data_IF_375401445572
#
_entry.id   IF_375401445572
#
_cell.length_a   1.000
_cell.length_b   1.000
_cell.length_c   1.000
_cell.angle_alpha   90.00
_cell.angle_beta   90.00
_cell.angle_gamma   90.00
#
_symmetry.space_group_name_H-M   'P 1'
#
loop_
_entity.id
_entity.type
_entity.pdbx_description
1 polymer ?
#
# COMPACT_ATOMS: atom_id res chain seq x y z
N UNK A 1 -54.45 10.46 -20.79
CA UNK A 1 -53.23 11.66 -20.38
C UNK A 1 -51.91 10.89 -20.13
N UNK A 2 -51.02 11.43 -21.57
CA UNK A 2 -49.31 10.57 -21.82
C UNK A 2 -48.49 11.43 -20.78
N UNK A 3 -47.85 10.95 -19.50
CA UNK A 3 -46.77 11.12 -19.43
C UNK A 3 -45.62 11.57 -20.52
N UNK A 4 -45.74 12.93 -20.61
CA UNK A 4 -44.41 13.09 -21.26
C UNK A 4 -43.30 13.39 -20.56
N UNK A 5 -41.88 12.03 -20.97
CA UNK A 5 -40.90 12.42 -20.24
C UNK A 5 -40.03 13.63 -20.11
N UNK A 6 -39.84 14.77 -19.18
CA UNK A 6 -39.54 15.70 -18.90
C UNK A 6 -37.86 15.76 -20.27
N UNK A 7 -37.63 16.66 -21.05
CA UNK A 7 -36.70 17.01 -21.66
C UNK A 7 -35.25 17.10 -20.49
N UNK A 8 -34.14 16.16 -20.99
CA UNK A 8 -32.91 16.58 -19.92
C UNK A 8 -32.93 18.06 -20.13
N UNK A 9 -31.94 18.06 -19.07
CA UNK A 9 -31.08 19.64 -18.77
C UNK A 9 -30.84 20.32 -19.71
N UNK A 10 -30.47 21.85 -19.66
CA UNK A 10 -29.39 22.22 -20.92
C UNK A 10 -28.51 22.42 -21.15
N UNK A 11 -27.64 21.83 -19.67
CA UNK A 11 -26.31 21.83 -19.60
C UNK A 11 -25.74 20.23 -20.07
N UNK A 12 -26.82 19.17 -20.52
CA UNK A 12 -26.69 18.47 -21.21
C UNK A 12 -25.40 18.26 -22.29
N UNK A 13 -24.30 18.24 -22.05
CA UNK A 13 -23.15 17.83 -23.33
C UNK A 13 -23.43 16.44 -23.88
N UNK A 14 -24.49 16.05 -24.15
CA UNK A 14 -24.35 14.58 -24.87
C UNK A 14 -22.90 13.75 -25.58
N UNK A 15 -22.02 15.21 -26.64
CA UNK A 15 -20.98 14.62 -26.66
C UNK A 15 -19.90 14.52 -25.40
N UNK A 16 -19.61 14.97 -24.64
CA UNK A 16 -18.74 14.93 -23.42
C UNK A 16 -19.17 13.19 -22.70
N UNK A 17 -20.49 12.95 -22.58
CA UNK A 17 -20.72 11.81 -22.61
C UNK A 17 -20.41 10.36 -23.29
N UNK A 18 -20.61 11.04 -24.25
CA UNK A 18 -20.34 9.96 -25.39
C UNK A 18 -18.75 9.29 -25.42
N UNK A 19 -17.84 10.08 -25.26
CA UNK A 19 -16.59 10.47 -25.82
C UNK A 19 -15.54 9.38 -24.76
N UNK A 20 -15.96 9.28 -23.67
CA UNK A 20 -15.42 8.37 -22.55
C UNK A 20 -16.27 6.60 -23.33
N UNK A 21 -17.25 6.19 -23.36
CA UNK A 21 -17.93 5.20 -23.86
C UNK A 21 -17.26 4.64 -25.32
N UNK A 22 -17.16 5.86 -26.15
CA UNK A 22 -16.40 5.81 -27.70
C UNK A 22 -15.16 5.34 -27.91
N UNK A 23 -14.22 5.35 -26.60
CA UNK A 23 -12.94 5.25 -26.64
C UNK A 23 -12.57 4.20 -25.95
N UNK A 24 -13.63 3.48 -24.63
CA UNK A 24 -12.25 2.38 -24.23
C UNK A 24 -13.94 1.20 -24.70
N UNK A 25 -14.87 1.33 -25.11
CA UNK A 25 -15.40 0.00 -25.57
C UNK A 25 -14.86 -0.85 -26.64
N UNK A 26 -14.11 -0.45 -27.55
CA UNK A 26 -13.28 -1.14 -28.48
C UNK A 26 -12.15 -1.73 -27.58
N UNK A 27 -11.98 -1.52 -26.84
CA UNK A 27 -10.50 -2.10 -25.98
C UNK A 27 -10.99 -3.35 -25.37
N UNK A 28 -12.34 -2.75 -24.69
CA UNK A 28 -13.10 -3.48 -23.63
C UNK A 28 -13.04 -5.04 -24.97
N UNK A 29 -13.64 -4.83 -26.03
CA UNK A 29 -14.67 -5.60 -26.74
C UNK A 29 -13.10 -6.67 -27.02
N UNK A 30 -12.05 -6.08 -27.03
CA UNK A 30 -11.05 -6.47 -28.00
C UNK A 30 -10.37 -7.49 -26.56
N UNK A 31 -10.29 -7.11 -25.31
CA UNK A 31 -9.90 -7.76 -24.15
C UNK A 31 -10.65 -9.16 -23.63
N UNK A 32 -11.75 -8.67 -24.02
CA UNK A 32 -12.81 -9.92 -23.90
C UNK A 32 -12.77 -10.79 -25.28
N UNK A 33 -12.80 -10.89 -26.06
CA UNK A 33 -12.04 -11.61 -27.29
C UNK A 33 -11.40 -12.49 -26.47
N UNK A 34 -10.15 -12.13 -26.56
CA UNK A 34 -8.75 -12.43 -25.76
C UNK A 34 -9.19 -13.03 -24.80
N UNK A 35 -9.85 -12.79 -23.67
CA UNK A 35 -10.08 -13.38 -22.58
C UNK A 35 -11.10 -14.89 -23.46
N UNK A 36 -11.92 -14.73 -23.75
CA UNK A 36 -12.51 -15.90 -24.90
C UNK A 36 -11.86 -16.93 -25.32
N UNK A 37 -10.83 -16.39 -26.32
CA UNK A 37 -10.10 -17.01 -26.98
C UNK A 37 -8.96 -18.04 -26.35
N UNK A 38 -9.08 -18.05 -24.47
CA UNK A 38 -8.58 -18.77 -23.65
C UNK A 38 -6.82 -18.54 -23.73
N UNK A 39 -6.41 -18.28 -25.01
CA UNK A 39 -4.94 -17.73 -24.96
C UNK A 39 -4.68 -16.37 -24.91
N UNK A 40 -4.15 -16.59 -23.65
CA UNK A 40 -3.98 -15.11 -22.46
C UNK A 40 -2.30 -14.98 -23.17
N UNK A 41 -1.92 -15.61 -23.04
CA UNK A 41 -0.29 -15.46 -22.85
C UNK A 41 0.47 -15.63 -24.41
N UNK A 42 -0.52 -16.00 -25.01
CA UNK A 42 0.19 -16.60 -26.67
C UNK A 42 1.23 -18.12 -26.46
N UNK A 43 1.65 -18.27 -27.32
CA UNK A 43 3.29 -19.58 -27.90
C UNK A 43 4.23 -19.11 -27.30
N UNK A 44 4.15 -17.70 -27.33
CA UNK A 44 5.81 -17.27 -26.09
C UNK A 44 5.91 -16.51 -24.86
N UNK A 45 5.85 -17.34 -24.12
CA UNK A 45 5.76 -16.80 -22.28
C UNK A 45 6.87 -16.19 -22.48
N UNK A 46 7.90 -16.37 -22.82
CA UNK A 46 9.60 -16.04 -22.60
C UNK A 46 10.07 -14.54 -22.89
N UNK A 47 9.35 -14.53 -24.42
CA UNK A 47 9.36 -13.33 -24.99
C UNK A 47 9.50 -11.84 -24.03
N UNK A 48 10.82 -11.02 -24.26
CA UNK A 48 10.93 -9.83 -23.43
C UNK A 48 9.78 -8.09 -24.52
N UNK A 49 9.24 -8.89 -25.60
CA UNK A 49 8.93 -7.69 -26.49
C UNK A 49 6.85 -8.23 -25.66
N UNK A 50 6.26 -6.97 -25.74
CA UNK A 50 5.32 -7.06 -25.36
C UNK A 50 4.23 -7.12 -26.01
N UNK A 51 3.00 -8.36 -25.70
CA UNK A 51 2.44 -8.96 -26.67
C UNK A 51 1.08 -7.80 -26.88
N UNK A 52 0.89 -8.45 -27.94
CA UNK A 52 -0.55 -7.74 -28.12
C UNK A 52 -1.45 -7.56 -26.88
N UNK A 53 -1.61 -8.25 -26.12
CA UNK A 53 -2.81 -8.04 -25.37
C UNK A 53 -2.04 -7.10 -23.89
N UNK A 54 -0.41 -6.91 -24.11
CA UNK A 54 -0.21 -6.22 -23.06
C UNK A 54 -0.04 -4.82 -23.49
N UNK A 55 0.49 -4.33 -24.77
CA UNK A 55 -0.32 -3.37 -25.40
C UNK A 55 -1.36 -3.01 -25.05
N UNK A 56 -2.40 -3.48 -25.31
CA UNK A 56 -3.99 -3.25 -25.19
C UNK A 56 -4.33 -3.09 -23.54
N UNK A 57 -3.40 -4.05 -22.84
CA UNK A 57 -3.71 -3.73 -21.09
C UNK A 57 -2.50 -2.33 -21.18
N UNK A 58 -1.68 -1.73 -21.58
CA UNK A 58 -0.78 -0.59 -21.25
C UNK A 58 -2.25 0.39 -21.77
N UNK A 59 -2.33 0.43 -22.87
CA UNK A 59 -3.78 1.57 -23.06
C UNK A 59 -5.17 1.60 -22.19
N UNK A 60 -5.51 0.43 -22.22
CA UNK A 60 -6.48 0.66 -20.60
C UNK A 60 -6.19 0.68 -19.30
N UNK A 61 -4.81 0.82 -19.01
CA UNK A 61 -4.48 0.99 -17.83
C UNK A 61 -4.41 2.46 -17.78
N UNK A 62 -3.74 3.39 -18.59
CA UNK A 62 -3.56 4.43 -19.07
C UNK A 62 -4.97 5.32 -19.13
N UNK A 63 -6.13 4.86 -19.64
CA UNK A 63 -7.23 5.35 -19.86
C UNK A 63 -8.44 5.16 -18.30
N UNK A 64 -7.78 3.91 -17.45
CA UNK A 64 -8.25 3.81 -16.28
C UNK A 64 -7.72 4.75 -15.15
N UNK A 65 -6.60 5.59 -15.25
CA UNK A 65 -6.51 6.58 -14.72
C UNK A 65 -7.31 8.24 -14.65
N UNK A 66 -8.19 7.92 -15.10
CA UNK A 66 -9.23 9.20 -15.43
C UNK A 66 -10.41 8.59 -15.42
N UNK A 67 -11.48 9.36 -14.17
CA UNK A 67 -12.49 8.73 -13.63
C UNK A 67 -13.56 8.56 -14.85
N UNK A 68 -13.82 9.71 -15.18
CA UNK A 68 -15.27 8.97 -16.46
C UNK A 68 -15.22 7.57 -17.06
N UNK A 69 -13.53 7.44 -17.53
CA UNK A 69 -13.10 6.22 -18.59
C UNK A 69 -13.38 5.15 -17.42
N UNK A 70 -12.84 5.17 -15.86
CA UNK A 70 -13.18 4.07 -15.21
C UNK A 70 -14.53 3.68 -14.83
N UNK A 71 -14.91 4.97 -14.70
CA UNK A 71 -16.91 4.36 -14.45
C UNK A 71 -17.23 3.80 -15.79
N UNK A 72 -17.25 4.13 -17.02
CA UNK A 72 -17.81 2.87 -18.36
C UNK A 72 -17.09 1.89 -18.28
N UNK A 73 -15.66 1.43 -17.53
CA UNK A 73 -15.06 -0.14 -17.59
C UNK A 73 -15.78 -0.75 -16.91
N UNK A 74 -16.39 0.04 -15.11
CA UNK A 74 -16.64 -0.76 -14.15
C UNK A 74 -18.22 -1.24 -14.56
N UNK A 75 -18.90 0.48 -15.01
CA UNK A 75 -20.18 -0.34 -15.64
C UNK A 75 -20.79 -1.45 -17.14
N UNK A 76 -19.65 -1.28 -17.86
CA UNK A 76 -19.23 -2.74 -18.87
C UNK A 76 -18.38 -3.88 -18.25
N UNK A 77 -18.89 -4.14 -17.08
CA UNK A 77 -17.72 -5.50 -16.56
C UNK A 77 -16.02 -5.41 -16.84
N UNK A 78 -15.67 -4.55 -17.01
CA UNK A 78 -13.87 -4.75 -17.19
C UNK A 78 -13.11 -5.35 -16.44
N UNK A 79 -13.70 -5.18 -14.75
CA UNK A 79 -12.55 -5.95 -13.73
C UNK A 79 -12.78 -7.51 -13.79
N UNK A 80 -14.01 -7.69 -14.30
CA UNK A 80 -13.75 -9.26 -14.25
C UNK A 80 -13.20 -10.02 -15.63
N UNK A 81 -13.19 -9.12 -16.64
CA UNK A 81 -12.20 -9.81 -17.61
C UNK A 81 -10.04 -9.31 -17.07
N UNK A 82 -10.31 -8.60 -16.36
CA UNK A 82 -8.93 -7.96 -15.84
C UNK A 82 -9.19 -9.47 -14.93
N UNK A 83 -9.59 -9.31 -14.17
CA UNK A 83 -9.71 -11.16 -12.79
C UNK A 83 -9.43 -11.90 -13.64
N UNK A 84 -10.03 -12.41 -15.17
CA UNK A 84 -9.59 -13.49 -15.53
C UNK A 84 -8.25 -13.30 -16.14
N UNK A 85 -8.22 -12.30 -17.06
CA UNK A 85 -6.64 -12.15 -17.23
C UNK A 85 -5.20 -12.16 -16.07
N UNK A 86 -5.27 -11.81 -15.01
CA UNK A 86 -4.50 -11.70 -13.88
C UNK A 86 -4.43 -13.71 -13.24
N UNK A 87 -5.69 -14.12 -13.26
CA UNK A 87 -5.73 -15.57 -12.51
C UNK A 87 -5.06 -16.50 -13.42
N UNK A 88 -5.30 -16.42 -15.19
CA UNK A 88 -4.69 -17.31 -16.07
C UNK A 88 -3.41 -16.99 -16.87
N UNK A 89 -2.51 -15.74 -16.77
CA UNK A 89 -1.57 -15.18 -17.23
C UNK A 89 -0.47 -15.70 -16.29
N UNK A 90 0.91 -16.28 -17.03
CA UNK A 90 1.71 -16.72 -16.76
C UNK A 90 3.35 -15.60 -16.68
N UNK A 91 2.96 -14.62 -17.45
CA UNK A 91 3.67 -13.44 -17.73
C UNK A 91 3.66 -12.67 -16.69
N UNK A 92 4.56 -12.16 -16.06
CA UNK A 92 4.53 -11.08 -14.93
C UNK A 92 4.27 -9.50 -15.21
N UNK A 93 4.34 -9.35 -16.58
CA UNK A 93 4.31 -8.32 -17.87
C UNK A 93 2.97 -7.79 -17.31
N UNK A 94 2.45 -8.96 -17.98
CA UNK A 94 0.68 -9.31 -18.42
C UNK A 94 0.12 -9.03 -16.76
N UNK A 95 0.12 -9.81 -16.21
CA UNK A 95 -0.20 -9.60 -14.39
C UNK A 95 0.00 -8.41 -13.99
N UNK A 96 1.31 -7.14 -14.23
CA UNK A 96 1.47 -5.99 -13.39
C UNK A 96 0.64 -5.29 -14.42
N UNK A 97 -0.11 -4.92 -15.62
CA UNK A 97 -0.64 -4.89 -16.32
C UNK A 97 -2.11 -4.37 -15.52
N UNK A 98 -2.32 -6.20 -15.95
CA UNK A 98 -3.80 -6.12 -15.77
C UNK A 98 -4.32 -5.79 -14.28
N UNK A 99 -3.41 -6.02 -12.71
CA UNK A 99 -3.41 -5.23 -11.79
C UNK A 99 -3.27 -3.56 -11.50
N UNK A 100 -2.50 -3.23 -12.05
CA UNK A 100 -2.28 -1.55 -12.28
C UNK A 100 -3.50 -1.29 -12.80
N UNK A 101 -4.09 -1.60 -13.83
CA UNK A 101 -5.47 -1.19 -14.24
C UNK A 101 -6.29 -1.24 -13.41
N UNK A 102 -6.98 -2.58 -12.71
CA UNK A 102 -7.33 -2.47 -11.60
C UNK A 102 -7.08 -1.59 -10.50
N UNK A 103 -6.05 -0.87 -10.16
CA UNK A 103 -5.58 -0.16 -8.91
C UNK A 103 -5.64 1.13 -9.63
N UNK A 104 -5.86 1.80 -10.76
CA UNK A 104 -6.11 2.97 -11.49
C UNK A 104 -7.65 2.64 -11.02
N UNK A 105 -8.92 1.95 -11.90
CA UNK A 105 -9.99 1.62 -11.18
C UNK A 105 -10.33 1.88 -9.82
N UNK A 106 -9.49 1.28 -8.65
CA UNK A 106 -9.42 1.75 -7.58
C UNK A 106 -9.67 2.92 -7.16
N UNK A 107 -8.84 3.61 -7.66
CA UNK A 107 -8.01 4.96 -7.18
C UNK A 107 -9.09 6.02 -7.16
N UNK A 108 -10.53 6.04 -8.10
CA UNK A 108 -11.66 6.79 -7.94
C UNK A 108 -12.85 6.40 -6.49
N UNK A 109 -13.23 7.63 -6.23
CA UNK A 109 -14.90 7.76 -5.87
C UNK A 109 -15.61 6.35 -6.01
N UNK A 110 -16.16 7.18 -7.18
CA UNK A 110 -17.35 5.96 -7.84
C UNK A 110 -17.17 5.04 -8.29
N UNK A 111 -15.72 4.18 -8.06
CA UNK A 111 -15.62 2.97 -8.45
C UNK A 111 -15.10 2.36 -7.69
N UNK A 112 -14.15 2.82 -6.60
CA UNK A 112 -13.69 1.80 -5.60
C UNK A 112 -14.69 0.45 -5.02
N UNK A 113 -15.64 1.38 -4.82
CA UNK A 113 -16.72 0.35 -3.50
C UNK A 113 -16.95 -1.03 -4.20
N UNK A 114 -17.82 -0.62 -5.62
CA UNK A 114 -18.21 -1.25 -6.54
C UNK A 114 -17.07 -2.61 -7.30
N UNK A 115 -15.97 -2.37 -7.12
CA UNK A 115 -14.81 -3.43 -7.50
C UNK A 115 -14.41 -3.95 -5.69
N UNK A 116 -14.75 -3.29 -4.85
CA UNK A 116 -14.74 -3.95 -3.30
C UNK A 116 -15.52 -4.75 -3.40
N UNK A 117 -16.72 -4.92 -3.87
CA UNK A 117 -17.60 -5.53 -3.31
C UNK A 117 -18.06 -7.07 -4.10
N UNK A 118 -16.83 -7.07 -5.36
CA UNK A 118 -16.03 -8.32 -5.71
C UNK A 118 -15.57 -9.05 -5.03
N UNK A 119 -15.72 -10.01 -4.57
CA UNK A 119 -14.73 -10.93 -3.36
C UNK A 119 -13.95 -11.45 -4.03
N UNK A 120 -13.89 -11.88 -5.24
CA UNK A 120 -12.53 -12.11 -6.01
C UNK A 120 -11.35 -11.51 -6.32
N UNK A 121 -11.69 -9.90 -5.87
CA UNK A 121 -10.52 -9.29 -6.49
C UNK A 121 -9.75 -9.04 -4.83
N UNK A 122 -10.69 -9.09 -3.51
CA UNK A 122 -9.79 -9.26 -2.70
C UNK A 122 -9.16 -10.85 -2.37
N UNK A 123 -9.58 -11.99 -3.04
CA UNK A 123 -8.93 -12.91 -3.09
C UNK A 123 -7.74 -12.60 -3.97
N UNK A 124 -8.11 -12.33 -5.23
CA UNK A 124 -6.84 -11.80 -5.99
C UNK A 124 -5.56 -11.07 -5.25
N UNK A 125 -5.55 -10.02 -4.54
CA UNK A 125 -4.95 -9.36 -3.94
C UNK A 125 -4.30 -10.65 -2.87
N UNK A 126 -5.05 -11.36 -2.39
CA UNK A 126 -4.70 -12.04 -1.16
C UNK A 126 -3.68 -13.54 -1.94
N UNK A 127 -3.60 -13.63 -3.51
CA UNK A 127 -3.31 -14.75 -3.59
C UNK A 127 -1.85 -14.21 -4.10
N UNK A 128 -1.78 -12.75 -4.82
CA UNK A 128 -1.05 -12.26 -5.40
C UNK A 128 0.39 -12.13 -4.40
N UNK A 129 -0.08 -11.00 -3.14
CA UNK A 129 1.03 -10.78 -1.86
C UNK A 129 1.78 -12.20 -1.42
N UNK A 130 0.94 -13.41 -1.46
CA UNK A 130 1.51 -14.41 -1.36
C UNK A 130 2.49 -15.40 -2.07
N UNK A 131 2.08 -15.35 -3.44
CA UNK A 131 2.53 -16.08 -4.18
C UNK A 131 3.82 -15.36 -5.16
N UNK A 132 3.49 -14.20 -5.01
CA UNK A 132 4.37 -13.41 -6.28
C UNK A 132 5.64 -13.16 -5.59
N UNK A 133 6.73 -13.13 -6.77
CA UNK A 133 7.89 -12.04 -6.16
C UNK A 133 8.27 -11.82 -7.62
N UNK A 134 7.54 -11.21 -7.92
CA UNK A 134 8.18 -9.81 -9.20
C UNK A 134 7.63 -8.53 -8.72
N UNK A 135 8.42 -7.28 -8.25
CA UNK A 135 8.22 -6.36 -7.11
C UNK A 135 7.40 -5.35 -7.98
N UNK A 136 6.77 -5.25 -9.42
CA UNK A 136 6.02 -4.69 -9.83
C UNK A 136 5.14 -5.58 -9.77
N UNK A 137 4.93 -6.37 -10.11
CA UNK A 137 3.36 -7.36 -9.60
C UNK A 137 3.03 -6.79 -8.26
N UNK A 138 3.48 -6.91 -7.28
CA UNK A 138 3.48 -6.74 -6.01
C UNK A 138 3.54 -5.06 -5.21
N UNK A 139 3.97 -4.58 -6.43
CA UNK A 139 4.00 -2.84 -6.64
C UNK A 139 2.18 -2.42 -6.78
N UNK A 140 2.09 -2.99 -8.05
CA UNK A 140 0.17 -2.93 -8.34
C UNK A 140 -0.76 -3.36 -7.66
N UNK A 141 -0.61 -4.65 -6.68
CA UNK A 141 -1.62 -5.25 -5.67
C UNK A 141 -1.59 -4.42 -4.24
N UNK A 142 -0.30 -3.60 -4.14
CA UNK A 142 -0.39 -2.87 -2.74
C UNK A 142 -0.48 -1.59 -3.20
N UNK A 143 -0.57 -1.19 -4.41
CA UNK A 143 -1.09 0.05 -4.97
C UNK A 143 -2.79 -0.03 -5.23
N UNK A 144 -3.14 -1.37 -5.35
CA UNK A 144 -4.58 -1.43 -5.39
C UNK A 144 -5.54 -1.58 -3.86
N UNK A 145 -4.69 -2.14 -3.10
CA UNK A 145 -5.35 -2.09 -1.75
C UNK A 145 -5.04 -1.09 -1.06
N UNK A 146 -4.07 -0.30 -1.15
CA UNK A 146 -4.00 1.49 -1.10
C UNK A 146 -5.03 1.96 -1.01
N UNK A 147 -5.54 1.59 -2.32
CA UNK A 147 -6.79 2.51 -3.41
C UNK A 147 -7.97 2.26 -2.16
N UNK A 148 -8.18 1.25 -1.91
CA UNK A 148 -9.22 0.58 -1.14
C UNK A 148 -9.77 1.03 0.16
N UNK A 149 -7.94 1.54 0.96
CA UNK A 149 -8.42 1.67 2.34
C UNK A 149 -7.88 3.16 2.59
N UNK A 150 -7.50 3.68 1.49
CA UNK A 150 -7.81 5.28 1.37
C UNK A 150 -9.01 6.10 1.51
N UNK A 151 -10.01 5.36 0.54
CA UNK A 151 -11.65 6.03 -0.16
C UNK A 151 -12.21 5.12 1.06
N UNK A 152 -11.85 3.94 1.50
CA UNK A 152 -12.38 3.57 3.44
C UNK A 152 -12.34 4.76 4.66
N UNK A 153 -11.23 5.22 4.12
CA UNK A 153 -10.84 6.14 5.63
C UNK A 153 -10.98 7.63 4.99
N UNK A 154 -12.24 8.18 5.45
CA UNK A 154 -12.09 9.62 5.55
C UNK A 154 -11.56 10.06 6.33
N UNK A 155 -10.59 10.78 6.50
CA UNK A 155 -9.45 11.49 7.36
C UNK A 155 -9.90 12.93 7.71
N UNK A 156 -10.88 13.58 6.86
CA UNK A 156 -12.11 14.31 7.55
C UNK A 156 -12.47 14.71 7.97
N UNK A 157 -13.68 13.28 7.98
CA UNK A 157 -14.50 13.50 8.67
C UNK A 157 -14.07 12.44 9.99
N UNK A 158 -12.77 11.99 10.15
CA UNK A 158 -12.38 10.75 11.04
C UNK A 158 -13.47 9.56 10.43
N UNK A 159 -14.07 9.79 9.82
CA UNK A 159 -15.61 7.95 9.50
C UNK A 159 -14.21 6.90 8.94
N UNK A 160 -14.43 5.80 9.09
CA UNK A 160 -13.95 4.55 8.63
C UNK A 160 -15.15 4.10 7.93
N UNK A 161 -15.42 3.81 6.41
CA UNK A 161 -16.47 3.04 5.87
C UNK A 161 -16.21 1.60 5.78
N UNK A 162 -16.87 0.78 6.67
CA UNK A 162 -16.36 -0.68 7.12
C UNK A 162 -17.22 -1.30 5.77
N UNK A 163 -16.72 -2.14 5.02
CA UNK A 163 -16.82 -3.40 4.00
C UNK A 163 -16.43 -4.42 4.18
N UNK A 164 -17.50 -5.32 3.99
CA UNK A 164 -17.00 -6.70 4.46
C UNK A 164 -16.24 -7.43 3.71
N UNK A 165 -15.50 -6.78 2.40
CA UNK A 165 -14.46 -8.16 1.82
C UNK A 165 -13.28 -7.09 2.43
N UNK A 166 -13.02 -6.16 2.53
CA UNK A 166 -11.99 -5.12 3.09
C UNK A 166 -11.49 -6.09 4.69
N UNK A 167 -12.79 -5.78 5.96
CA UNK A 167 -12.59 -6.17 6.66
C UNK A 167 -12.33 -7.93 6.83
N UNK A 168 -13.12 -8.80 5.92
CA UNK A 168 -12.78 -10.28 5.64
C UNK A 168 -11.12 -10.43 5.66
N UNK A 169 -10.92 -9.67 4.49
CA UNK A 169 -9.18 -9.27 4.18
C UNK A 169 -8.33 -9.54 5.48
N UNK A 170 -8.40 -8.83 6.57
CA UNK A 170 -7.93 -8.72 7.85
C UNK A 170 -8.13 -9.15 8.59
N UNK A 171 -8.78 -9.85 8.52
CA UNK A 171 -9.33 -10.66 9.89
C UNK A 171 -8.48 -11.90 9.45
N UNK A 172 -8.11 -12.70 10.49
CA UNK A 172 -7.33 -13.50 10.73
C UNK A 172 -7.51 -14.73 11.22
N UNK A 173 -8.12 -15.94 10.06
CA UNK A 173 -8.17 -17.20 10.73
C UNK A 173 -6.63 -17.68 11.62
N UNK A 174 -7.15 -18.80 12.75
CA UNK A 174 -6.13 -18.68 14.02
C UNK A 174 -5.52 -19.33 12.40
N UNK A 175 -3.99 -19.52 12.98
CA UNK A 175 -2.69 -20.11 12.35
C UNK A 175 -2.47 -19.70 11.03
N UNK A 176 -3.24 -18.46 10.25
CA UNK A 176 -2.73 -18.37 9.15
C UNK A 176 -1.88 -17.12 9.53
N UNK A 177 -0.96 -16.59 8.63
CA UNK A 177 -0.02 -15.12 8.94
C UNK A 177 -0.88 -14.33 8.66
N UNK A 178 -1.23 -13.51 9.31
CA UNK A 178 -1.91 -12.13 9.37
C UNK A 178 -1.35 -11.23 7.56
N UNK A 179 -2.18 -10.53 7.63
CA UNK A 179 -2.08 -9.40 5.92
C UNK A 179 -0.99 -8.55 7.00
N UNK A 180 -0.39 -7.71 7.97
CA UNK A 180 0.18 -7.32 8.45
C UNK A 180 1.91 -8.03 8.70
N UNK A 181 1.47 -9.16 8.59
CA UNK A 181 2.97 -10.45 9.09
C UNK A 181 3.39 -10.08 7.35
N UNK A 182 2.73 -10.43 6.36
CA UNK A 182 2.78 -10.69 4.91
C UNK A 182 3.62 -9.00 4.43
N UNK A 183 2.91 -7.99 4.73
CA UNK A 183 3.70 -6.67 4.69
C UNK A 183 5.10 -6.24 5.48
N UNK A 184 4.90 -6.52 6.75
CA UNK A 184 6.21 -6.84 7.29
C UNK A 184 7.24 -7.42 6.37
N UNK A 185 6.96 -9.03 5.94
CA UNK A 185 7.60 -8.95 5.21
C UNK A 185 8.06 -8.61 4.06
N UNK A 186 7.41 -8.17 3.29
CA UNK A 186 7.83 -7.23 2.32
C UNK A 186 8.61 -6.10 2.57
N UNK A 187 7.98 -4.90 3.40
CA UNK A 187 9.08 -4.28 3.85
C UNK A 187 10.55 -4.24 3.86
N UNK A 188 10.88 -5.21 4.93
CA UNK A 188 11.96 -5.71 5.28
C UNK A 188 12.96 -7.14 4.40
N UNK A 189 12.40 -6.63 3.39
CA UNK A 189 13.02 -7.87 2.27
C UNK A 189 13.05 -7.26 0.87
N UNK A 190 12.61 -5.55 0.56
CA UNK A 190 12.17 -4.82 -0.40
C UNK A 190 13.52 -4.19 -0.87
N UNK A 191 14.28 -4.53 -2.28
CA UNK A 191 14.95 -3.15 -2.41
C UNK A 191 14.60 -2.89 -3.60
N UNK A 192 13.38 -2.81 -4.13
CA UNK A 192 12.27 -1.78 -4.73
C UNK A 192 12.01 -0.53 -3.90
N UNK A 193 12.51 0.83 -4.18
CA UNK A 193 12.12 1.59 -2.87
C UNK A 193 10.70 2.46 -3.40
N UNK A 194 9.87 2.21 -4.43
CA UNK A 194 8.59 2.41 -4.83
C UNK A 194 7.62 1.41 -3.91
N UNK A 195 8.30 0.36 -4.03
CA UNK A 195 7.09 -0.85 -3.30
C UNK A 195 7.15 -0.75 -1.87
N UNK A 196 8.94 -0.29 -1.26
CA UNK A 196 8.87 -0.14 -0.03
C UNK A 196 7.92 1.00 0.47
N UNK A 197 8.01 2.22 -0.34
CA UNK A 197 7.05 2.92 0.34
C UNK A 197 5.67 3.40 0.30
N UNK A 198 5.34 2.57 -0.74
CA UNK A 198 4.00 2.15 -0.83
C UNK A 198 3.76 0.80 0.34
N UNK A 199 4.11 -0.06 0.40
CA UNK A 199 4.00 -1.15 1.54
C UNK A 199 3.73 -0.31 3.40
N UNK A 200 4.76 0.57 3.32
CA UNK A 200 4.76 1.47 4.46
C UNK A 200 4.11 2.30 4.45
N UNK A 201 2.77 3.01 3.34
CA UNK A 201 1.57 3.65 3.51
C UNK A 201 0.34 2.90 3.41
N UNK A 202 0.04 1.62 3.11
CA UNK A 202 -0.57 0.33 2.91
C UNK A 202 -0.92 -0.35 4.76
N UNK A 203 0.65 -0.25 5.44
CA UNK A 203 0.49 -0.39 6.94
C UNK A 203 0.18 0.49 7.75
N UNK A 204 -0.01 1.66 7.19
CA UNK A 204 -0.19 2.78 7.99
C UNK A 204 -1.94 2.96 8.00
N UNK A 205 -2.38 2.64 6.95
CA UNK A 205 -3.58 2.53 6.54
C UNK A 205 -4.73 1.42 7.68
N UNK A 206 -3.82 0.12 6.94
CA UNK A 206 -4.21 -0.95 7.73
C UNK A 206 -4.41 -0.85 9.08
N UNK A 207 -3.63 0.25 9.77
CA UNK A 207 -3.09 0.15 11.24
C UNK A 207 -4.63 1.32 11.69
N UNK A 208 -5.38 2.03 10.86
CA UNK A 208 -5.96 3.39 11.41
C UNK A 208 -7.75 2.38 11.11
N UNK A 209 -7.77 1.55 9.52
CA UNK A 209 -8.60 0.53 9.13
C UNK A 209 -9.23 -0.65 9.89
N UNK A 210 -8.01 -1.53 10.75
CA UNK A 210 -8.13 -2.26 11.70
C UNK A 210 -8.55 -1.82 13.48
N UNK A 211 -8.01 -0.65 13.58
CA UNK A 211 -8.43 -0.21 15.15
C UNK A 211 -9.94 0.45 14.73
N UNK A 212 -10.50 1.13 13.95
CA UNK A 212 -11.40 1.16 13.66
C UNK A 212 -12.77 0.44 13.75
N UNK A 213 -12.45 -0.96 13.28
CA UNK A 213 -12.92 -1.96 12.58
C UNK A 213 -12.93 -2.80 13.89
N UNK A 214 -12.15 -2.30 14.76
CA UNK A 214 -12.14 -3.16 16.50
C UNK A 214 -10.97 -4.60 15.68
N UNK A 215 -10.64 -4.35 14.46
CA UNK A 215 -10.08 -6.27 14.04
C UNK A 215 -8.39 -5.87 14.43
N UNK A 216 -7.96 -5.12 14.83
CA UNK A 216 -6.89 -4.42 15.52
C UNK A 216 -6.40 -5.45 16.94
N UNK A 217 -7.49 -5.69 17.36
CA UNK A 217 -7.39 -6.22 18.98
C UNK A 217 -7.41 -7.68 18.65
N UNK A 218 -8.08 -8.56 17.64
CA UNK A 218 -8.25 -9.65 17.21
C UNK A 218 -7.18 -10.18 16.61
N UNK A 219 -6.09 -9.53 16.32
CA UNK A 219 -5.06 -9.90 15.42
C UNK A 219 -4.31 -10.80 16.18
N UNK A 220 -3.96 -11.60 16.02
CA UNK A 220 -3.32 -12.78 16.65
C UNK A 220 -1.39 -12.39 16.21
N UNK A 221 -0.97 -12.15 17.36
CA UNK A 221 0.89 -11.95 16.70
C UNK A 221 0.99 -10.52 16.62
N UNK A 222 -0.08 -9.73 17.12
CA UNK A 222 0.01 -8.07 16.66
C UNK A 222 1.28 -7.21 16.79
N UNK A 223 1.23 -7.56 18.82
CA UNK A 223 2.31 -6.65 19.28
C UNK A 223 3.88 -7.62 19.16
N UNK A 224 3.67 -8.73 18.44
CA UNK A 224 5.08 -9.24 18.24
C UNK A 224 5.73 -8.56 16.87
N UNK A 225 4.57 -8.27 15.92
CA UNK A 225 4.91 -8.21 14.67
C UNK A 225 5.23 -6.21 14.32
N UNK A 226 4.50 -5.71 15.49
CA UNK A 226 4.75 -4.05 15.79
C UNK A 226 6.15 -3.92 16.40
N UNK A 227 6.21 -4.91 16.96
CA UNK A 227 8.01 -5.17 17.52
C UNK A 227 8.86 -5.27 16.79
N UNK A 228 8.73 -5.87 15.96
CA UNK A 228 9.30 -6.59 14.73
C UNK A 228 9.90 -5.32 13.72
N UNK A 229 8.70 -4.91 13.46
CA UNK A 229 8.33 -3.62 12.46
C UNK A 229 9.40 -2.48 13.17
N UNK A 230 8.74 -1.91 14.03
CA UNK A 230 9.54 -1.00 15.29
C UNK A 230 11.03 -1.15 15.29
N UNK A 231 11.28 -2.17 15.68
CA UNK A 231 12.62 -2.43 15.39
C UNK A 231 13.63 -2.01 14.36
N UNK A 232 13.39 -2.69 13.10
CA UNK A 232 13.32 -2.76 11.52
C UNK A 232 13.67 -1.12 11.35
N UNK A 233 12.40 -0.54 11.32
CA UNK A 233 12.06 0.93 10.96
C UNK A 233 13.22 1.59 11.79
N UNK A 234 13.72 1.51 12.79
CA UNK A 234 14.76 2.14 13.95
C UNK A 234 15.94 1.88 13.32
N UNK A 235 16.52 0.76 12.79
CA UNK A 235 17.41 0.46 12.52
C UNK A 235 17.49 1.02 11.45
N UNK A 236 16.56 1.25 10.31
CA UNK A 236 16.47 2.03 9.02
C UNK A 236 17.02 3.69 8.98
N UNK A 237 15.86 3.63 10.13
CA UNK A 237 15.96 5.31 10.45
C UNK A 237 17.07 5.93 10.60
N UNK A 238 18.14 5.21 11.38
CA UNK A 238 19.53 5.34 12.18
C UNK A 238 20.46 5.24 10.67
N UNK A 239 20.10 4.08 9.42
CA UNK A 239 20.99 4.27 8.18
C UNK A 239 20.39 5.47 7.83
N UNK A 240 19.43 5.73 7.37
CA UNK A 240 19.07 7.26 6.68
C UNK A 240 19.58 8.51 7.30
N UNK A 241 19.54 8.12 8.52
CA UNK A 241 19.91 9.63 9.52
C UNK A 241 21.49 9.95 9.72
N UNK A 242 22.30 8.44 8.94
CA UNK A 242 23.77 8.80 8.66
C UNK A 242 23.79 9.09 7.81
N UNK A 243 23.50 9.14 6.40
CA UNK A 243 23.41 9.32 5.20
C UNK A 243 23.96 8.28 4.20
N UNK A 244 24.19 7.12 4.92
CA UNK A 244 25.04 5.97 4.34
C UNK A 244 24.28 5.12 3.33
N UNK A 245 24.48 5.38 2.24
CA UNK A 245 23.88 4.64 1.16
C UNK A 245 24.23 5.58 -0.71
N UNK A 246 24.36 4.76 -1.79
CA UNK A 246 24.61 5.14 -2.66
C UNK A 246 23.49 5.63 -3.15
N UNK A 247 22.91 7.61 -2.73
CA UNK A 247 22.11 7.96 -3.26
C UNK A 247 21.88 9.29 -1.82
N UNK A 248 22.29 8.71 -1.04
CA UNK A 248 21.91 9.84 0.20
C UNK A 248 20.91 9.29 0.91
N UNK A 249 20.57 10.57 2.16
CA UNK A 249 19.04 10.23 3.01
C UNK A 249 17.72 10.55 2.17
N UNK A 250 17.40 8.98 2.21
CA UNK A 250 15.78 9.36 1.37
C UNK A 250 14.73 10.09 2.47
N UNK A 251 14.21 11.10 2.42
CA UNK A 251 13.51 11.64 2.77
C UNK A 251 12.29 10.80 2.85
N UNK A 252 11.58 10.50 1.46
CA UNK A 252 10.14 10.48 1.65
C UNK A 252 10.19 8.64 2.23
N UNK A 253 11.37 7.64 2.33
CA UNK A 253 10.93 6.56 3.40
C UNK A 253 11.14 6.83 4.66
N UNK A 254 12.37 7.25 5.15
CA UNK A 254 12.35 8.18 6.55
C UNK A 254 10.87 8.98 7.05
N UNK A 255 10.41 9.67 6.12
CA UNK A 255 8.92 9.70 6.28
C UNK A 255 7.69 8.70 6.73
N UNK A 256 7.88 7.92 5.31
CA UNK A 256 6.91 6.88 5.90
C UNK A 256 7.10 6.23 6.85
N UNK A 257 8.19 5.66 7.00
CA UNK A 257 8.97 4.97 8.44
C UNK A 257 8.46 5.55 10.03
N UNK A 258 8.49 7.03 9.86
CA UNK A 258 8.17 7.58 10.68
C UNK A 258 6.47 7.40 11.14
N UNK A 259 5.93 7.74 10.34
CA UNK A 259 4.37 7.40 10.06
C UNK A 259 4.13 6.32 10.77
N UNK A 260 4.95 4.90 9.98
CA UNK A 260 4.38 3.66 10.68
C UNK A 260 4.73 3.68 11.99
N UNK A 261 5.93 4.12 12.91
CA UNK A 261 5.94 4.68 14.27
C UNK A 261 5.16 5.12 15.52
N UNK A 262 4.83 6.19 14.41
CA UNK A 262 3.71 7.16 14.69
C UNK A 262 2.64 6.34 14.98
N UNK A 263 2.01 6.00 14.21
CA UNK A 263 0.37 5.09 14.17
C UNK A 263 0.38 3.78 15.39
N UNK A 264 2.24 3.04 15.42
CA UNK A 264 1.53 1.95 16.04
C UNK A 264 1.37 2.39 17.78
N UNK A 265 2.29 3.37 17.91
CA UNK A 265 1.67 4.12 19.15
C UNK A 265 0.41 4.91 18.94
N UNK A 266 -0.02 5.94 18.44
CA UNK A 266 -1.27 6.25 18.29
C UNK A 266 -2.17 5.40 18.95
N UNK A 267 -2.34 4.65 18.05
CA UNK A 267 -3.24 3.26 18.45
C UNK A 267 -3.15 2.25 19.46
N UNK A 268 -2.19 3.04 20.29
CA UNK A 268 -1.57 2.06 21.25
C UNK A 268 -1.55 0.75 21.51
N UNK A 269 -0.59 -0.04 19.84
CA UNK A 269 -0.42 -1.42 19.22
C UNK A 269 1.05 -1.54 20.49
N UNK A 270 1.91 -0.55 20.39
CA UNK A 270 3.01 -0.76 21.21
C UNK A 270 2.90 0.20 22.26
N UNK A 271 3.54 0.38 23.45
CA UNK A 271 3.62 1.78 24.33
C UNK A 271 5.21 1.92 24.02
N UNK A 272 5.66 3.41 24.01
CA UNK A 272 6.55 4.34 24.20
C UNK A 272 8.17 3.21 24.66
N UNK A 273 8.10 2.70 25.47
CA UNK A 273 8.81 1.87 26.29
C UNK A 273 9.37 0.43 25.81
N UNK A 274 8.51 -0.03 24.93
CA UNK A 274 8.44 -1.00 23.98
C UNK A 274 9.08 -1.34 23.21
N UNK A 275 9.48 0.26 22.31
CA UNK A 275 9.67 0.51 20.74
C UNK A 275 11.23 0.16 21.01
N UNK A 276 11.83 -1.35 21.66
CA UNK A 276 13.07 -1.44 21.85
C UNK A 276 13.21 -2.72 22.15
N UNK A 277 12.33 -3.70 22.92
CA UNK A 277 13.04 -5.00 23.21
C UNK A 277 13.33 -6.28 22.88
N UNK A 278 13.19 -5.98 20.56
CA UNK A 278 13.00 -6.89 20.15
C UNK A 278 14.84 -6.87 19.82
N UNK A 279 15.53 -5.96 19.99
CA UNK A 279 17.02 -5.58 19.49
C UNK A 279 18.10 -6.34 20.58
N UNK A 280 17.45 -5.94 21.84
CA UNK A 280 18.60 -7.08 22.99
C UNK A 280 18.05 -8.85 22.31
N UNK A 281 17.26 -9.11 21.82
CA UNK A 281 17.16 -10.35 20.96
C UNK A 281 18.29 -10.88 20.55
N UNK A 282 18.67 -10.10 19.26
CA UNK A 282 19.43 -9.82 18.24
C UNK A 282 21.29 -9.96 19.12
N UNK A 283 21.17 -8.75 19.90
CA UNK A 283 22.38 -8.59 20.74
C UNK A 283 22.74 -9.46 21.24
N UNK A 284 21.84 -10.42 21.97
CA UNK A 284 22.29 -11.20 22.58
C UNK A 284 22.48 -12.41 22.28
N UNK A 285 22.38 -12.99 21.19
CA UNK A 285 22.50 -13.60 19.80
C UNK A 285 23.91 -13.91 19.64
N UNK A 286 24.50 -12.45 19.22
CA UNK A 286 25.63 -11.99 18.78
C UNK A 286 26.85 -11.38 19.59
N UNK A 287 26.37 -11.53 21.14
CA UNK A 287 27.00 -11.33 22.37
C UNK A 287 27.32 -12.30 23.27
N UNK A 288 26.78 -13.58 22.72
CA UNK A 288 27.38 -14.39 23.63
C UNK A 288 28.82 -14.94 24.12
N UNK A 289 29.90 -14.14 23.28
CA UNK A 289 31.07 -14.17 24.11
C UNK A 289 31.82 -12.68 24.48
N UNK A 290 31.43 -11.59 25.18
CA UNK A 290 32.11 -10.81 26.05
C UNK A 290 31.10 -9.56 26.57
N UNK A 291 31.22 -10.64 28.22
CA UNK A 291 31.15 -9.92 29.12
C UNK A 291 29.40 -9.22 29.82
N UNK A 292 29.43 -9.91 30.91
CA UNK A 292 27.96 -9.12 32.01
C UNK A 292 28.35 -8.09 32.21
N UNK A 293 27.11 -7.53 32.38
CA UNK A 293 26.48 -6.13 33.36
C UNK A 293 26.56 -5.19 32.39
N UNK A 294 25.77 -5.04 31.50
CA UNK A 294 24.77 -3.52 30.94
C UNK A 294 23.56 -3.65 31.20
N UNK A 295 23.43 -2.34 31.73
CA UNK A 295 21.36 -3.03 31.92
C UNK A 295 20.40 -2.76 30.84
N UNK A 296 19.70 -3.77 30.98
CA UNK A 296 19.08 -4.07 29.70
C UNK A 296 17.63 -3.26 29.19
N UNK A 297 17.40 -1.64 29.85
CA UNK A 297 15.82 -1.32 29.54
C UNK A 297 15.96 -0.16 28.54
N UNK A 298 17.57 0.78 28.95
CA UNK A 298 17.29 2.12 28.07
C UNK A 298 17.92 1.95 26.35
N UNK A 299 18.19 0.94 25.72
CA UNK A 299 19.16 1.23 24.48
C UNK A 299 18.33 1.87 23.11
N UNK A 300 17.16 1.44 23.12
CA UNK A 300 17.08 1.91 22.01
C UNK A 300 15.42 2.78 22.11
N UNK A 301 14.71 3.06 22.66
CA UNK A 301 13.85 4.74 23.10
C UNK A 301 15.27 5.62 22.85
N UNK A 302 16.33 5.42 23.20
CA UNK A 302 17.34 6.32 22.89
C UNK A 302 17.92 5.79 21.41
N UNK A 303 18.01 5.10 20.95
CA UNK A 303 18.20 5.03 19.26
C UNK A 303 17.23 5.96 18.87
N UNK A 304 15.72 5.83 18.81
CA UNK A 304 14.89 6.02 18.19
C UNK A 304 15.07 7.59 18.47
N UNK A 305 15.30 7.99 19.35
CA UNK A 305 14.89 9.56 19.85
C UNK A 305 16.94 10.04 19.28
N UNK A 306 17.52 9.40 18.89
CA UNK A 306 18.99 9.79 18.44
C UNK A 306 18.72 9.81 17.25
N UNK A 307 18.02 9.18 16.50
CA UNK A 307 17.86 9.49 14.76
C UNK A 307 17.05 10.57 14.59
N UNK A 308 15.60 10.98 15.42
CA UNK A 308 14.94 12.03 14.60
C UNK A 308 15.89 13.43 15.32
N UNK A 309 16.80 13.12 15.90
CA UNK A 309 17.51 14.57 16.20
C UNK A 309 18.43 14.59 15.26
N UNK A 310 18.88 13.53 14.34
CA UNK A 310 20.03 13.40 13.14
C UNK A 310 19.42 13.93 11.88
N UNK A 311 17.83 13.19 12.15
CA UNK A 311 16.98 13.72 10.81
C UNK A 311 16.46 15.29 10.58
N UNK A 312 16.45 15.60 11.52
CA UNK A 312 16.03 17.49 11.72
C UNK A 312 17.74 17.98 11.60
N UNK A 313 18.85 17.73 12.19
CA UNK A 313 19.93 18.31 12.22
C UNK A 313 20.24 18.02 10.74
N UNK A 314 20.11 17.08 10.11
CA UNK A 314 20.34 16.70 8.50
C UNK A 314 19.48 17.96 7.87
N UNK A 315 18.37 17.96 8.14
CA UNK A 315 17.31 19.38 7.51
C UNK A 315 17.50 20.40 7.66
N UNK A 316 17.84 20.97 8.78
CA UNK A 316 18.17 21.93 9.19
C UNK A 316 19.40 22.54 8.60
N UNK A 317 20.71 21.85 8.26
CA UNK A 317 22.13 21.90 7.65
C UNK A 317 21.67 22.33 6.02
N UNK A 318 20.39 22.03 5.69
CA UNK A 318 19.83 22.77 3.96
C UNK A 318 19.61 23.93 4.11
N UNK A 319 20.32 24.84 2.91
CA UNK A 319 20.09 26.28 2.55
C UNK A 319 18.48 26.82 1.83
N UNK A 320 18.02 25.38 1.77
CA UNK A 320 16.41 25.31 0.44
C UNK A 320 15.79 24.64 1.03
N UNK A 321 14.99 24.82 2.28
CA UNK A 321 14.05 23.79 2.69
C UNK A 321 12.84 23.82 2.08
N UNK A 322 12.60 22.31 1.41
CA UNK A 322 11.17 22.12 1.01
C UNK A 322 9.89 21.89 1.26
N UNK A 323 8.67 21.86 1.27
CA UNK A 323 7.52 21.46 1.95
C UNK A 323 7.63 19.96 2.46
N UNK A 324 8.20 19.48 2.09
CA UNK A 324 8.62 17.75 2.19
C UNK A 324 9.33 17.78 3.35
N UNK A 325 10.65 18.53 3.35
CA UNK A 325 11.97 18.54 4.44
C UNK A 325 10.67 19.25 5.86
N UNK A 326 10.29 20.70 5.74
CA UNK A 326 9.49 21.37 6.77
C UNK A 326 8.05 19.36 7.15
N UNK A 327 8.15 18.71 6.49
CA UNK A 327 6.71 17.58 7.27
C UNK A 327 7.89 16.85 7.40
N UNK A 328 8.85 16.47 7.21
CA UNK A 328 9.69 15.54 7.90
C UNK A 328 10.04 15.75 9.41
N UNK A 329 11.10 16.63 9.28
CA UNK A 329 11.13 18.15 10.33
C UNK A 329 10.28 18.46 11.48
N UNK A 330 8.64 18.30 11.51
CA UNK A 330 7.58 17.98 12.27
C UNK A 330 7.07 17.08 12.73
N UNK A 331 7.44 15.77 11.53
CA UNK A 331 7.14 14.61 11.90
C UNK A 331 8.39 13.94 13.01
N UNK A 332 9.30 14.54 12.96
CA UNK A 332 10.37 13.89 13.66
C UNK A 332 10.14 14.65 14.87
N UNK A 333 10.13 15.74 15.14
CA UNK A 333 9.79 16.36 16.55
C UNK A 333 8.68 15.64 16.89
N UNK A 334 7.62 15.92 16.63
CA UNK A 334 6.49 14.69 16.91
C UNK A 334 6.50 13.57 18.03
N UNK A 335 7.53 12.74 17.38
CA UNK A 335 8.07 11.10 17.34
C UNK A 335 9.07 11.86 18.89
N UNK A 336 9.65 12.24 18.50
CA UNK A 336 10.83 12.83 19.86
C UNK A 336 10.27 13.14 21.04
N UNK A 337 9.61 14.67 20.80
CA UNK A 337 8.18 14.56 22.35
C UNK A 337 7.43 13.60 22.88
N UNK A 338 7.00 12.74 21.67
CA UNK A 338 6.14 11.63 22.43
C UNK A 338 6.84 10.51 23.21
N UNK A 339 8.23 10.73 22.59
CA UNK A 339 9.31 9.45 23.17
C UNK A 339 9.87 10.30 24.59
N UNK A 340 9.90 11.03 24.43
CA UNK A 340 10.25 12.03 25.33
C UNK A 340 9.46 11.99 27.04
N UNK A 341 7.92 12.25 26.78
CA UNK A 341 7.05 12.76 27.38
C UNK A 341 6.62 11.24 28.06
N UNK A 342 7.27 9.88 27.51
CA UNK A 342 6.68 8.76 27.78
C UNK A 342 7.73 8.17 28.68
N UNK A 343 9.13 8.52 28.87
CA UNK A 343 10.11 8.18 29.57
C UNK A 343 10.14 8.51 30.48
#
# INVERSE_FOLDING_TARGET
MSFRNPSPPLDYDAEAVSRPITNVLPIIVKLVDIVMSGNIDGENIESIEDTPLERSLCAVWDLAGIEEYAVVMVENNLPIAILKICTTTRRARTRELAIGTLANIASHQETYSRLLDEEDISMLINSVLWSENDARVLHEATRLLEGFLIWSINMSEQTVVETPNLTNLFATELDSPSFMSRYIFIVTNSLNTDLLIRALAVIRYMIVYMYSTNILFTTPGLKSQAMQLVSWATERLEEEGRGIGIGGFNKTVAKNLMHVVWAIGAYKILKPQEYGMSLIRKSHINKFERNNNVGLEEGTTNSLKESMKRIQSYIDEDYDISQEDEAVHDLAELLYSSLTIAG
#
